data_IF_978701756093
#
_entry.id   IF_978701756093
#
_cell.length_a   1.000
_cell.length_b   1.000
_cell.length_c   1.000
_cell.angle_alpha   90.00
_cell.angle_beta   90.00
_cell.angle_gamma   90.00
#
_symmetry.space_group_name_H-M   'P 1'
#
loop_
_entity.id
_entity.type
_entity.pdbx_description
1 polymer ?
#
# COMPACT_ATOMS: atom_id res chain seq x y z
N UNK A 1 13.63 -2.06 8.07
CA UNK A 1 14.85 -1.21 7.14
C UNK A 1 14.75 0.23 7.98
N UNK A 2 15.46 1.06 7.22
CA UNK A 2 16.38 2.19 8.13
C UNK A 2 16.03 3.10 6.65
N UNK A 3 15.70 4.28 7.24
CA UNK A 3 15.83 5.79 6.19
C UNK A 3 17.83 5.59 5.63
N UNK A 4 17.61 6.27 4.36
CA UNK A 4 18.89 6.16 3.92
C UNK A 4 18.85 7.84 3.53
N UNK A 5 19.90 8.24 3.04
CA UNK A 5 20.34 9.76 2.78
C UNK A 5 19.49 10.14 1.83
N UNK A 6 19.07 10.11 0.67
CA UNK A 6 17.95 10.13 -0.08
C UNK A 6 16.66 10.23 -0.28
N UNK A 7 16.58 9.35 1.69
CA UNK A 7 14.85 9.45 1.65
C UNK A 7 14.53 10.87 2.37
N UNK A 8 15.86 11.97 2.52
CA UNK A 8 15.42 12.93 2.75
C UNK A 8 15.05 14.21 2.15
N UNK A 9 15.37 14.08 1.20
CA UNK A 9 14.66 14.44 0.05
C UNK A 9 13.47 14.28 -0.68
N UNK A 10 13.08 12.70 -0.39
CA UNK A 10 11.89 12.38 -0.59
C UNK A 10 11.02 12.56 0.12
N UNK A 11 10.74 12.56 1.31
CA UNK A 11 10.23 12.49 2.53
C UNK A 11 9.77 14.34 2.52
N UNK A 12 11.01 15.37 2.40
CA UNK A 12 10.53 16.71 2.13
C UNK A 12 9.99 16.84 0.95
N UNK A 13 10.26 16.65 0.07
CA UNK A 13 9.42 16.69 -1.12
C UNK A 13 8.10 16.15 -0.83
N UNK A 14 7.45 15.37 -0.64
CA UNK A 14 6.37 14.86 -0.14
C UNK A 14 5.10 15.73 0.68
N UNK A 15 6.14 16.22 2.17
CA UNK A 15 5.03 17.12 3.09
C UNK A 15 5.21 18.58 1.78
N UNK A 16 6.01 18.99 1.15
CA UNK A 16 5.87 20.28 0.17
C UNK A 16 4.44 20.10 -0.53
N UNK A 17 4.40 19.03 -1.53
CA UNK A 17 3.25 18.74 -2.28
C UNK A 17 1.85 18.60 -1.25
N UNK A 18 1.79 17.85 -0.39
CA UNK A 18 0.71 17.75 0.91
C UNK A 18 0.46 19.03 1.20
N UNK A 19 1.39 19.77 1.71
CA UNK A 19 0.98 21.07 2.18
C UNK A 19 0.34 22.13 0.73
N UNK A 20 0.86 22.19 -0.35
CA UNK A 20 -0.14 22.71 -1.48
C UNK A 20 -1.17 21.92 -2.00
N UNK A 21 -1.44 20.77 -1.47
CA UNK A 21 -2.65 20.39 -1.86
C UNK A 21 -3.43 20.54 -0.92
N UNK A 22 -2.75 20.56 0.59
CA UNK A 22 -3.57 20.98 1.74
C UNK A 22 -4.47 22.14 1.96
N UNK A 23 -4.05 23.58 1.42
CA UNK A 23 -3.80 24.84 1.18
C UNK A 23 -3.86 25.63 0.46
N UNK A 24 -3.92 26.67 -0.65
CA UNK A 24 -4.24 27.77 -1.59
C UNK A 24 -3.04 28.98 -0.33
N UNK A 25 -3.55 29.07 1.13
CA UNK A 25 -2.98 29.95 1.50
C UNK A 25 -1.53 30.02 1.92
N UNK A 26 -0.33 31.26 1.19
CA UNK A 26 0.48 31.70 1.52
C UNK A 26 1.14 31.36 2.99
N UNK A 27 0.03 32.09 4.12
CA UNK A 27 0.95 32.25 4.77
C UNK A 27 0.81 30.46 5.87
N UNK A 28 -0.16 30.09 5.67
CA UNK A 28 -0.51 28.44 5.94
C UNK A 28 0.70 27.71 5.51
N UNK A 29 0.73 27.93 4.21
CA UNK A 29 1.88 26.70 3.17
C UNK A 29 3.09 27.31 4.41
N UNK A 30 3.67 28.57 4.39
CA UNK A 30 5.00 29.22 4.97
C UNK A 30 5.45 28.80 6.47
N UNK A 31 3.94 28.46 7.20
CA UNK A 31 4.21 27.87 8.30
C UNK A 31 4.40 26.32 8.52
N UNK A 32 3.32 25.72 7.94
CA UNK A 32 3.87 24.61 7.67
C UNK A 32 5.03 24.28 7.16
N UNK A 33 5.42 24.32 6.20
CA UNK A 33 6.94 24.10 5.79
C UNK A 33 7.69 24.50 6.47
N UNK A 34 7.98 25.30 7.25
CA UNK A 34 8.78 25.74 8.44
C UNK A 34 8.71 24.88 9.72
N UNK A 35 7.30 24.66 10.39
CA UNK A 35 7.45 23.64 11.08
C UNK A 35 7.71 21.89 10.36
N UNK A 36 7.39 22.03 9.22
CA UNK A 36 8.10 20.50 9.14
C UNK A 36 9.10 20.38 8.62
N UNK A 37 10.11 21.09 8.26
CA UNK A 37 11.52 21.23 8.34
C UNK A 37 12.12 21.02 9.81
N UNK A 38 11.53 21.54 10.75
CA UNK A 38 12.05 21.39 12.35
C UNK A 38 11.46 19.92 12.81
N UNK A 39 10.92 19.08 12.41
CA UNK A 39 9.99 18.20 12.39
C UNK A 39 11.56 16.76 11.52
N UNK A 40 11.83 17.39 10.08
CA UNK A 40 12.54 16.63 9.83
C UNK A 40 14.24 16.76 10.73
N UNK A 41 14.56 18.05 10.59
CA UNK A 41 16.01 18.12 11.37
C UNK A 41 15.96 17.60 12.56
N UNK A 42 14.62 17.19 13.37
CA UNK A 42 14.79 16.76 15.05
C UNK A 42 14.68 15.07 14.71
N UNK A 43 13.92 14.57 14.12
CA UNK A 43 13.69 13.04 13.53
C UNK A 43 14.04 11.80 12.37
N UNK A 44 14.64 12.74 11.54
CA UNK A 44 15.56 12.46 10.79
C UNK A 44 16.65 12.00 11.32
N UNK A 45 16.84 10.33 11.55
CA UNK A 45 17.96 10.09 12.31
C UNK A 45 18.49 8.60 11.50
N UNK A 46 19.32 8.15 11.70
CA UNK A 46 20.24 6.86 11.43
C UNK A 46 19.23 5.72 11.09
N UNK A 47 18.46 5.22 12.25
CA UNK A 47 17.66 4.54 12.61
C UNK A 47 16.26 4.52 12.58
N UNK A 48 15.70 5.46 12.13
CA UNK A 48 14.52 6.00 11.58
C UNK A 48 13.82 5.07 10.56
N UNK A 49 12.68 4.62 11.03
CA UNK A 49 11.74 4.27 9.77
C UNK A 49 10.99 5.09 8.85
N UNK A 50 11.16 5.01 7.55
CA UNK A 50 10.59 5.69 6.64
C UNK A 50 9.34 6.24 6.99
N UNK A 51 8.18 5.17 7.03
CA UNK A 51 6.62 5.00 7.27
C UNK A 51 6.77 6.03 8.56
N UNK A 52 7.15 6.12 9.93
CA UNK A 52 7.01 6.48 10.67
C UNK A 52 6.95 8.54 10.94
N UNK A 53 8.11 8.55 9.80
CA UNK A 53 8.27 9.93 9.65
C UNK A 53 7.09 10.00 8.58
N UNK A 54 6.74 9.60 7.75
CA UNK A 54 5.64 10.03 6.79
C UNK A 54 4.05 9.98 7.56
N UNK A 55 4.12 9.32 8.60
CA UNK A 55 2.84 9.40 9.78
C UNK A 55 2.80 10.58 10.22
N UNK A 56 4.33 11.23 11.07
CA UNK A 56 4.67 12.19 11.55
C UNK A 56 4.38 13.71 10.74
N UNK A 57 4.71 13.55 9.50
CA UNK A 57 4.67 14.51 8.48
C UNK A 57 3.17 14.85 8.22
N UNK A 58 2.83 14.01 7.79
CA UNK A 58 1.31 14.27 7.87
C UNK A 58 -0.20 14.46 8.86
N UNK A 59 0.22 14.38 9.73
CA UNK A 59 -0.24 14.23 10.93
C UNK A 59 0.09 15.89 11.34
N UNK A 60 1.05 16.28 11.09
CA UNK A 60 1.31 17.62 11.49
C UNK A 60 1.20 18.53 10.30
N UNK A 61 0.86 18.43 9.33
CA UNK A 61 0.55 19.18 7.68
C UNK A 61 -1.22 19.25 8.14
N UNK A 62 -2.07 18.18 8.49
CA UNK A 62 -3.52 17.99 8.48
C UNK A 62 -3.37 19.31 9.97
N UNK A 63 -3.26 19.48 10.78
CA UNK A 63 -3.26 19.68 12.17
C UNK A 63 -3.00 21.70 11.85
N UNK A 64 -2.12 21.84 10.85
CA UNK A 64 -1.37 23.09 10.55
C UNK A 64 -2.43 23.58 9.27
N UNK A 65 -2.67 23.16 8.67
CA UNK A 65 -3.18 23.15 7.67
C UNK A 65 -4.86 23.21 7.77
N UNK A 66 -5.58 22.82 8.99
CA UNK A 66 -7.08 22.19 9.17
C UNK A 66 -7.70 21.61 8.32
N UNK A 67 -6.89 20.83 7.18
CA UNK A 67 -7.56 19.98 6.18
C UNK A 67 -7.14 18.19 6.70
N UNK A 68 -8.27 17.83 6.52
CA UNK A 68 -7.75 16.18 7.69
C UNK A 68 -7.93 15.67 6.25
N UNK A 69 -7.66 15.89 5.13
CA UNK A 69 -7.58 14.64 3.69
C UNK A 69 -7.33 15.38 2.67
N UNK A 70 -6.23 16.33 2.53
CA UNK A 70 -5.52 16.37 1.19
C UNK A 70 -5.50 15.93 0.08
N UNK A 71 -6.00 14.58 0.18
CA UNK A 71 -5.62 14.18 -0.91
C UNK A 71 -6.79 13.35 -1.64
N UNK A 72 -8.27 13.80 -0.80
CA UNK A 72 -9.85 13.07 -1.08
C UNK A 72 -10.35 12.94 -2.67
N UNK A 73 -9.59 14.17 -3.26
CA UNK A 73 -9.95 14.43 -4.79
C UNK A 73 -9.64 13.63 -5.41
N UNK A 74 -7.92 13.51 -4.88
CA UNK A 74 -7.13 12.27 -5.98
C UNK A 74 -7.50 10.84 -5.89
N UNK A 75 -7.47 10.60 -4.42
CA UNK A 75 -8.08 9.27 -4.42
C UNK A 75 -9.30 8.66 -5.07
N UNK A 76 -10.12 9.66 -4.91
CA UNK A 76 -11.49 9.55 -5.52
C UNK A 76 -11.33 9.41 -7.08
N UNK A 77 -10.33 10.11 -7.91
CA UNK A 77 -10.51 10.12 -9.26
C UNK A 77 -9.09 9.05 -9.55
N UNK A 78 -8.90 8.43 -8.53
CA UNK A 78 -7.59 7.25 -8.60
C UNK A 78 -8.41 6.23 -8.92
N UNK A 79 -9.54 5.51 -8.03
CA UNK A 79 -10.50 4.71 -8.12
C UNK A 79 -11.35 4.90 -8.86
N UNK A 80 -11.80 6.02 -9.72
CA UNK A 80 -12.53 5.78 -10.79
C UNK A 80 -11.92 5.19 -12.27
N UNK A 81 -10.65 5.93 -12.17
CA UNK A 81 -9.58 5.34 -13.34
C UNK A 81 -9.57 3.97 -13.35
N UNK A 82 -9.18 3.54 -11.97
CA UNK A 82 -8.94 1.97 -11.48
C UNK A 82 -9.93 1.16 -12.02
N UNK A 83 -11.09 1.48 -11.58
CA UNK A 83 -12.74 0.59 -12.27
C UNK A 83 -12.73 0.83 -13.70
N UNK A 84 -12.13 2.24 -14.91
CA UNK A 84 -12.45 2.07 -15.68
C UNK A 84 -11.34 0.69 -16.37
N UNK A 85 -10.41 0.02 -15.53
CA UNK A 85 -9.10 -0.61 -16.65
C UNK A 85 -9.51 -2.12 -16.21
N UNK A 86 -10.03 -2.01 -14.63
CA UNK A 86 -10.51 -3.25 -13.68
C UNK A 86 -11.62 -4.35 -14.83
N UNK A 87 -12.26 -4.25 -15.56
CA UNK A 87 -12.81 -4.71 -15.92
C UNK A 87 -11.34 -6.11 -17.53
N UNK A 88 -10.14 -5.05 -17.59
CA UNK A 88 -9.55 -5.70 -18.83
C UNK A 88 -8.82 -6.59 -17.30
N UNK A 89 -8.35 -6.06 -16.83
CA UNK A 89 -7.04 -7.02 -15.69
C UNK A 89 -8.11 -8.41 -15.14
N UNK A 90 -9.59 -8.15 -14.57
CA UNK A 90 -10.21 -9.16 -14.97
C UNK A 90 -10.17 -10.06 -15.95
N UNK A 91 -10.17 -9.94 -17.30
CA UNK A 91 -10.14 -11.12 -17.91
C UNK A 91 -8.80 -11.36 -18.11
N UNK A 92 -8.08 -10.89 -18.24
CA UNK A 92 -6.63 -11.17 -18.03
C UNK A 92 -6.30 -12.62 -16.88
N UNK A 93 -6.63 -12.22 -15.74
CA UNK A 93 -6.94 -13.33 -14.98
C UNK A 93 -7.85 -14.70 -15.07
N UNK A 94 -9.30 -14.19 -15.23
CA UNK A 94 -10.30 -15.01 -15.94
C UNK A 94 -9.62 -16.20 -17.07
N UNK A 95 -8.68 -15.38 -17.93
CA UNK A 95 -8.34 -16.18 -19.08
C UNK A 95 -7.37 -17.50 -18.59
N UNK A 96 -6.71 -17.49 -17.44
CA UNK A 96 -5.54 -18.29 -17.13
C UNK A 96 -6.59 -19.47 -16.73
N UNK A 97 -5.46 -20.68 -17.28
CA UNK A 97 -6.40 -22.28 -17.40
C UNK A 97 -6.42 -22.50 -15.82
N UNK A 98 -5.60 -22.63 -14.99
CA UNK A 98 -5.26 -23.41 -13.62
C UNK A 98 -5.67 -22.33 -12.56
N UNK A 99 -5.96 -22.74 -11.80
CA UNK A 99 -6.00 -21.73 -10.41
C UNK A 99 -4.60 -21.18 -9.71
N UNK A 100 -3.70 -21.90 -9.82
CA UNK A 100 -2.30 -21.42 -9.48
C UNK A 100 -2.16 -20.15 -10.61
N UNK A 101 -2.06 -20.20 -12.07
CA UNK A 101 -2.42 -19.16 -12.84
C UNK A 101 -3.05 -17.72 -12.55
N UNK A 102 -4.20 -18.82 -12.23
CA UNK A 102 -4.98 -17.46 -11.93
C UNK A 102 -4.25 -16.30 -10.72
N UNK A 103 -4.70 -16.74 -10.03
CA UNK A 103 -3.97 -16.26 -8.17
C UNK A 103 -2.65 -15.57 -9.00
N UNK A 104 -1.50 -16.25 -9.21
CA UNK A 104 -0.32 -15.73 -9.73
C UNK A 104 -0.83 -14.81 -10.68
N UNK A 105 -1.71 -14.43 -11.92
CA UNK A 105 -2.03 -12.97 -12.56
C UNK A 105 -2.71 -12.20 -11.57
N UNK A 106 -3.47 -12.70 -10.90
CA UNK A 106 -3.86 -11.87 -9.74
C UNK A 106 -3.40 -10.95 -8.96
N UNK A 107 -2.02 -11.79 -8.19
CA UNK A 107 -0.98 -11.00 -7.18
C UNK A 107 -0.59 -10.01 -8.47
N UNK A 108 -0.33 -10.58 -9.63
CA UNK A 108 0.61 -9.47 -10.19
C UNK A 108 -0.15 -7.88 -10.97
N UNK A 109 -1.28 -8.66 -11.11
CA UNK A 109 -2.22 -7.27 -11.32
C UNK A 109 -2.79 -6.31 -10.13
N UNK A 110 -2.16 -6.90 -8.79
CA UNK A 110 -2.22 -6.20 -7.39
C UNK A 110 -1.07 -5.41 -7.15
N UNK A 111 -0.11 -5.92 -7.50
CA UNK A 111 1.37 -5.67 -7.68
C UNK A 111 1.48 -4.81 -8.61
N UNK A 112 1.05 -4.62 -9.70
CA UNK A 112 0.82 -3.46 -10.33
C UNK A 112 -0.11 -2.24 -10.57
N UNK A 113 -1.20 -2.46 -9.87
CA UNK A 113 -1.84 -1.53 -8.93
C UNK A 113 -1.16 -0.74 -7.87
N UNK A 114 -0.24 -1.07 -7.90
CA UNK A 114 0.69 -0.44 -6.27
C UNK A 114 1.69 0.68 -7.38
N UNK A 115 1.78 0.45 -8.36
CA UNK A 115 2.20 1.52 -9.32
C UNK A 115 1.34 2.73 -9.11
N UNK A 116 0.35 2.87 -8.93
CA UNK A 116 -0.41 4.07 -8.37
C UNK A 116 -0.28 4.80 -7.00
N UNK A 117 1.01 5.68 -7.21
CA UNK A 117 1.11 6.26 -5.70
C UNK A 117 1.47 7.86 -5.93
N UNK A 118 1.14 8.66 -5.21
CA UNK A 118 1.21 9.89 -5.19
C UNK A 118 2.49 10.36 -4.97
N UNK A 119 3.17 11.55 -5.08
CA UNK A 119 4.56 12.78 -5.05
C UNK A 119 5.39 11.83 -4.41
N UNK A 120 5.77 10.82 -5.10
CA UNK A 120 7.38 10.01 -4.96
C UNK A 120 7.92 10.38 -6.21
N UNK A 121 9.47 11.14 -5.82
CA UNK A 121 10.62 11.56 -7.11
C UNK A 121 10.56 10.58 -7.37
N UNK A 122 10.74 10.99 -8.93
CA UNK A 122 11.19 10.24 -10.20
C UNK A 122 10.61 8.95 -10.85
N UNK A 123 9.40 8.86 -10.19
CA UNK A 123 8.04 8.13 -10.03
C UNK A 123 6.84 8.53 -10.86
N UNK A 124 6.96 8.53 -12.16
CA UNK A 124 5.60 8.90 -13.14
C UNK A 124 4.86 7.73 -13.64
N UNK A 125 3.74 7.64 -13.01
CA UNK A 125 2.51 6.83 -13.79
C UNK A 125 1.41 7.54 -14.46
N UNK A 126 1.48 6.45 -15.30
CA UNK A 126 0.13 7.00 -16.49
C UNK A 126 -1.21 5.75 -16.02
N UNK A 127 -2.61 6.13 -15.99
CA UNK A 127 -3.55 4.88 -16.43
C UNK A 127 -3.26 4.27 -17.47
N UNK A 128 -2.96 4.93 -18.44
CA UNK A 128 -2.95 4.14 -19.83
C UNK A 128 -2.07 3.39 -20.11
N UNK A 129 -1.00 3.32 -19.06
CA UNK A 129 0.12 2.18 -19.55
C UNK A 129 -0.61 1.27 -18.22
N UNK A 130 -1.09 1.07 -17.46
CA UNK A 130 -1.57 -0.35 -16.48
C UNK A 130 -1.51 -1.63 -17.38
N UNK A 131 -2.50 -1.41 -18.53
CA UNK A 131 -2.48 -2.79 -19.44
C UNK A 131 -1.43 -3.52 -19.42
N UNK A 132 -0.27 -2.37 -20.64
CA UNK A 132 0.83 -3.01 -20.57
C UNK A 132 1.86 -2.96 -19.19
N UNK A 133 1.98 -2.51 -18.28
CA UNK A 133 2.37 -2.75 -16.94
C UNK A 133 1.83 -4.40 -16.42
N UNK A 134 0.52 -4.28 -16.68
CA UNK A 134 0.13 -5.97 -16.06
C UNK A 134 0.46 -7.42 -17.08
N UNK A 135 0.34 -6.39 -18.63
CA UNK A 135 0.64 -7.72 -19.45
C UNK A 135 2.47 -8.73 -19.09
N UNK A 136 3.00 -7.43 -18.61
CA UNK A 136 4.59 -6.98 -18.31
C UNK A 136 4.84 -7.60 -17.30
N UNK A 137 4.28 -7.48 -15.96
CA UNK A 137 4.72 -7.21 -14.91
C UNK A 137 5.56 -8.57 -14.43
N UNK A 138 5.53 -10.06 -15.62
CA UNK A 138 6.31 -10.74 -14.99
C UNK A 138 7.84 -10.94 -14.95
N UNK A 139 7.95 -9.51 -16.46
CA UNK A 139 9.66 -9.38 -16.53
C UNK A 139 9.92 -8.64 -15.70
N UNK A 140 9.39 -7.90 -15.19
CA UNK A 140 9.88 -7.09 -13.97
C UNK A 140 10.14 -7.43 -12.42
N UNK A 141 9.37 -9.02 -11.93
CA UNK A 141 9.23 -9.59 -11.15
C UNK A 141 10.75 -10.02 -10.48
N UNK A 142 11.60 -9.68 -9.86
CA UNK A 142 12.94 -9.49 -9.19
C UNK A 142 12.73 -10.58 -8.28
N UNK A 143 11.45 -10.54 -7.23
CA UNK A 143 11.60 -11.88 -6.31
C UNK A 143 10.56 -12.34 -6.49
N UNK A 144 10.37 -13.66 -6.85
CA UNK A 144 9.28 -14.21 -7.24
C UNK A 144 8.95 -15.55 -6.12
N UNK A 145 7.98 -15.23 -5.12
CA UNK A 145 7.94 -16.43 -4.13
C UNK A 145 5.81 -16.56 -4.07
N UNK A 146 5.73 -16.15 -5.61
CA UNK A 146 4.23 -16.82 -5.65
C UNK A 146 3.91 -17.56 -5.34
N UNK A 147 4.22 -18.68 -5.81
CA UNK A 147 4.10 -20.27 -5.84
C UNK A 147 4.33 -21.08 -4.34
N UNK A 148 4.83 -20.36 -3.49
CA UNK A 148 4.96 -20.24 -2.21
C UNK A 148 4.04 -19.32 -1.55
N UNK A 149 3.53 -18.16 -1.63
CA UNK A 149 2.28 -17.70 -0.87
C UNK A 149 1.06 -18.16 -1.96
N UNK A 150 0.84 -19.16 -2.79
CA UNK A 150 -0.08 -20.03 -3.52
C UNK A 150 -0.20 -21.18 -1.98
N UNK A 151 1.04 -22.00 -1.88
CA UNK A 151 0.95 -22.82 -1.26
C UNK A 151 0.93 -22.77 0.22
N UNK A 152 1.09 -21.29 0.59
CA UNK A 152 0.57 -20.95 2.22
C UNK A 152 -0.88 -20.57 1.98
N UNK A 153 -1.48 -19.48 1.02
CA UNK A 153 -2.50 -19.66 0.88
C UNK A 153 -3.78 -20.42 1.08
N UNK A 154 -2.93 -21.85 -0.15
CA UNK A 154 -4.17 -23.35 0.42
C UNK A 154 -4.28 -23.30 1.73
N UNK A 155 -3.40 -23.03 2.60
CA UNK A 155 -3.97 -24.40 4.01
C UNK A 155 -4.29 -22.82 4.67
N UNK A 156 -4.52 -21.59 4.34
CA UNK A 156 -5.25 -20.53 5.71
C UNK A 156 -6.67 -20.66 5.36
N UNK A 157 -6.97 -20.67 6.78
CA UNK A 157 -8.71 -20.35 7.10
C UNK A 157 -8.93 -18.95 6.74
N UNK A 158 -8.16 -18.32 7.07
CA UNK A 158 -7.93 -17.00 7.68
C UNK A 158 -6.88 -16.16 6.93
N UNK A 159 -7.35 -15.57 6.38
CA UNK A 159 -6.19 -14.66 5.45
C UNK A 159 -6.49 -12.76 6.02
N UNK A 160 -5.96 -12.26 6.35
CA UNK A 160 -5.76 -10.93 6.15
C UNK A 160 -4.89 -10.15 5.67
N UNK A 161 -5.80 -9.03 4.43
CA UNK A 161 -4.90 -8.22 3.66
C UNK A 161 -5.16 -6.94 3.59
N UNK A 162 -3.85 -6.61 4.43
CA UNK A 162 -3.73 -5.22 4.60
C UNK A 162 -3.20 -4.04 3.08
N UNK A 163 -4.46 -3.58 2.74
CA UNK A 163 -4.82 -2.55 1.57
C UNK A 163 -3.42 -1.23 2.02
N UNK A 164 -2.71 -1.36 0.77
CA UNK A 164 -2.04 0.22 0.45
C UNK A 164 -3.03 1.42 -0.35
N UNK A 165 -2.72 1.73 -1.13
CA UNK A 165 -3.14 2.99 -2.10
C UNK A 165 -4.86 2.68 -2.66
N UNK A 166 -5.38 4.02 -2.56
CA UNK A 166 -6.40 3.98 -3.20
C UNK A 166 -6.77 4.06 -4.80
N UNK A 167 -7.41 3.38 -5.47
CA UNK A 167 -6.73 2.88 -7.00
C UNK A 167 -6.54 1.80 -7.21
N UNK A 168 -5.57 1.45 -6.25
CA UNK A 168 -4.76 0.46 -5.96
C UNK A 168 -5.48 -0.93 -5.81
N UNK A 169 -6.35 -0.96 -4.66
CA UNK A 169 -7.76 -1.42 -4.01
C UNK A 169 -8.38 -1.66 -5.11
N UNK A 170 -8.99 -1.07 -5.91
CA UNK A 170 -9.41 -1.96 -6.82
C UNK A 170 -9.23 -3.12 -7.60
N UNK A 171 -7.78 -2.78 -8.21
CA UNK A 171 -6.81 -4.71 -8.65
C UNK A 171 -6.95 -5.67 -7.38
N UNK A 172 -6.88 -4.83 -6.35
CA UNK A 172 -6.67 -5.80 -4.93
C UNK A 172 -8.14 -7.00 -4.92
N UNK A 173 -9.04 -6.60 -5.21
CA UNK A 173 -10.63 -7.16 -5.46
C UNK A 173 -10.24 -8.63 -5.81
N UNK A 174 -9.42 -8.32 -7.26
CA UNK A 174 -8.86 -9.42 -8.13
C UNK A 174 -8.29 -10.90 -7.19
N UNK A 175 -7.16 -10.26 -6.66
CA UNK A 175 -6.43 -11.00 -5.80
C UNK A 175 -7.28 -11.84 -4.44
N UNK A 176 -8.15 -10.86 -4.02
CA UNK A 176 -9.07 -11.67 -2.65
C UNK A 176 -9.97 -12.48 -2.95
N UNK A 177 -10.40 -12.28 -4.54
CA UNK A 177 -11.44 -13.45 -5.44
C UNK A 177 -11.07 -14.39 -5.47
N UNK A 178 -9.51 -14.60 -5.77
CA UNK A 178 -8.84 -15.90 -5.60
C UNK A 178 -8.90 -16.48 -4.57
N UNK A 179 -8.39 -15.38 -3.84
CA UNK A 179 -7.73 -15.85 -2.16
C UNK A 179 -8.91 -16.68 -1.87
N UNK A 180 -10.61 -16.46 -1.77
CA UNK A 180 -11.94 -17.00 -1.32
C UNK A 180 -12.39 -17.86 -2.08
N UNK A 181 -11.96 -18.29 -3.47
CA UNK A 181 -11.76 -19.26 -4.00
C UNK A 181 -11.21 -20.60 -3.49
N UNK A 182 -9.88 -20.44 -2.88
CA UNK A 182 -8.86 -21.72 -2.15
C UNK A 182 -9.90 -21.78 -0.76
N UNK A 183 -10.81 -20.95 -0.24
CA UNK A 183 -11.86 -21.41 0.76
C UNK A 183 -11.15 -20.77 1.82
N UNK A 184 -10.49 -19.81 1.83
CA UNK A 184 -10.05 -18.68 2.77
C UNK A 184 -11.53 -17.51 2.81
N UNK A 185 -11.32 -17.45 4.22
CA UNK A 185 -12.26 -16.11 4.52
C UNK A 185 -11.24 -15.16 4.53
N UNK A 186 -11.60 -14.39 4.00
CA UNK A 186 -10.45 -13.30 3.75
C UNK A 186 -11.16 -11.58 4.50
N UNK A 187 -10.39 -11.49 5.55
CA UNK A 187 -10.72 -9.89 5.89
C UNK A 187 -9.73 -8.90 5.44
N UNK A 188 -10.41 -7.75 4.80
CA UNK A 188 -9.78 -6.54 4.59
C UNK A 188 -9.76 -5.20 5.04
N UNK A 189 -7.91 -5.00 5.88
CA UNK A 189 -8.16 -4.31 6.61
C UNK A 189 -7.37 -2.91 5.64
N UNK A 190 -8.16 -1.54 5.65
CA UNK A 190 -8.08 -0.40 5.24
C UNK A 190 -7.67 1.09 6.67
N UNK A 191 -6.99 1.85 6.66
CA UNK A 191 -6.99 2.53 7.09
C UNK A 191 -8.05 3.45 7.89
N UNK A 192 -7.95 3.91 8.98
CA UNK A 192 -9.05 4.30 9.80
C UNK A 192 -9.00 5.84 9.96
N UNK A 193 -8.43 6.25 9.28
CA UNK A 193 -8.73 7.94 8.88
C UNK A 193 -7.52 7.55 7.68
N UNK A 194 -7.56 9.27 6.53
CA UNK A 194 -7.10 8.96 5.92
C UNK A 194 -5.63 9.51 6.24
N UNK A 195 -4.59 9.03 5.08
CA UNK A 195 -3.30 9.15 5.68
C UNK A 195 -2.88 9.38 4.10
N UNK A 196 -2.26 10.27 3.74
CA UNK A 196 -1.78 10.18 2.31
C UNK A 196 -2.83 9.86 0.87
N UNK A 197 -2.57 8.62 0.46
CA UNK A 197 -3.59 8.58 -0.99
C UNK A 197 -4.06 7.08 -0.25
N UNK A 198 -3.49 6.19 0.83
CA UNK A 198 -3.69 5.02 1.55
C UNK A 198 -5.18 4.85 1.56
N UNK A 199 -6.04 3.87 1.21
CA UNK A 199 -7.58 3.15 1.27
C UNK A 199 -8.37 3.45 2.36
N UNK A 200 -9.10 3.86 2.53
CA UNK A 200 -10.05 4.18 3.67
C UNK A 200 -11.25 3.32 3.01
N UNK A 201 -12.03 2.94 4.65
CA UNK A 201 -13.77 2.23 4.02
C UNK A 201 -14.50 3.04 2.87
N UNK A 202 -14.41 4.17 2.73
CA UNK A 202 -14.68 4.96 1.22
C UNK A 202 -14.55 4.55 0.28
N UNK A 203 -12.93 4.00 0.15
CA UNK A 203 -12.44 3.77 -1.26
C UNK A 203 -12.45 2.42 -1.40
N UNK A 204 -12.53 1.47 -0.13
CA UNK A 204 -13.30 -0.08 0.00
C UNK A 204 -14.17 -0.20 -0.88
N UNK A 205 -15.44 0.68 -0.16
CA UNK A 205 -16.65 0.86 -0.43
C UNK A 205 -16.74 1.42 -2.08
N UNK A 206 -16.36 2.36 -2.70
CA UNK A 206 -16.14 2.91 -4.39
C UNK A 206 -15.78 1.41 -5.02
N UNK A 207 -15.17 0.82 -4.40
CA UNK A 207 -14.42 -0.34 -5.78
C UNK A 207 -15.16 -1.47 -5.81
N UNK A 208 -15.71 -1.71 -4.65
CA UNK A 208 -16.47 -2.65 -4.89
C UNK A 208 -16.09 -3.76 -3.60
N UNK A 209 -15.15 -3.22 -2.76
CA UNK A 209 -14.19 -4.59 -2.15
C UNK A 209 -15.47 -5.46 -1.31
N UNK A 210 -16.11 -5.01 -0.91
CA UNK A 210 -17.16 -4.97 -0.36
C UNK A 210 -18.40 -6.59 -0.28
N UNK A 211 -17.95 -6.23 -2.00
CA UNK A 211 -18.99 -7.58 -2.85
C UNK A 211 -18.19 -8.93 -2.51
N UNK A 212 -17.11 -8.45 -2.55
CA UNK A 212 -15.55 -9.45 -2.46
C UNK A 212 -15.28 -9.88 -1.57
N UNK A 213 -14.62 -9.05 -0.48
CA UNK A 213 -14.09 -9.31 0.84
C UNK A 213 -15.82 -10.31 1.92
N UNK A 214 -15.00 -11.01 3.02
CA UNK A 214 -15.77 -11.50 4.00
C UNK A 214 -16.31 -10.01 4.88
N UNK A 215 -15.21 -9.65 5.05
CA UNK A 215 -15.03 -8.12 6.24
C UNK A 215 -14.41 -7.12 5.47
N UNK A 216 -14.76 -6.25 6.51
CA UNK A 216 -13.74 -5.10 5.72
C UNK A 216 -13.71 -4.60 7.09
N UNK A 217 -12.02 -4.35 7.56
CA UNK A 217 -11.99 -3.25 8.67
C UNK A 217 -11.53 -1.91 8.72
N UNK A 218 -11.02 -1.69 9.75
CA UNK A 218 -10.36 -0.65 9.79
C UNK A 218 -8.72 -1.09 10.90
N UNK A 219 -7.37 -0.37 10.60
CA UNK A 219 -6.75 -0.55 11.46
C UNK A 219 -7.06 0.34 13.01
N UNK A 220 -7.70 1.32 12.68
CA UNK A 220 -8.33 2.40 13.25
C UNK A 220 -7.38 3.87 13.64
N UNK A 221 -6.31 3.33 12.82
CA UNK A 221 -5.31 4.99 12.86
C UNK A 221 -5.33 5.28 11.27
N UNK A 222 -4.71 6.32 11.83
CA UNK A 222 -3.77 7.27 10.46
C UNK A 222 -2.53 6.99 10.25
N UNK A 223 -1.70 5.83 10.63
CA UNK A 223 -0.39 5.41 9.98
C UNK A 223 -0.09 4.90 8.59
N UNK A 224 1.15 5.14 8.27
CA UNK A 224 1.91 4.66 6.71
C UNK A 224 1.93 3.38 7.53
N UNK A 225 1.78 2.53 6.29
CA UNK A 225 2.28 1.13 7.16
C UNK A 225 1.72 0.25 8.16
N UNK A 226 2.29 -0.41 9.02
CA UNK A 226 1.34 -0.95 10.04
C UNK A 226 2.38 -1.16 11.61
N UNK A 227 1.89 -0.31 12.34
CA UNK A 227 1.81 0.16 13.84
C UNK A 227 0.88 -0.08 14.60
N UNK A 228 1.61 -1.97 15.27
CA UNK A 228 0.16 -1.71 16.12
C UNK A 228 0.01 -1.43 17.36
N UNK A 229 0.44 -0.68 18.09
CA UNK A 229 0.27 -0.21 19.05
C UNK A 229 -0.12 0.74 18.87
N UNK A 230 -0.68 1.63 17.36
CA UNK A 230 -1.68 2.46 17.22
C UNK A 230 -3.42 2.01 16.81
N UNK A 231 -3.12 0.64 16.65
CA UNK A 231 -4.00 0.04 15.97
C UNK A 231 -5.35 -0.49 16.86
N UNK A 232 -6.74 -0.70 16.33
CA UNK A 232 -7.86 -0.84 17.32
C UNK A 232 -7.63 -2.37 17.61
N UNK A 233 -8.50 -2.81 18.65
CA UNK A 233 -8.59 -3.81 19.43
C UNK A 233 -9.57 -5.23 18.49
N UNK A 234 -10.21 -4.46 17.34
CA UNK A 234 -10.85 -5.25 16.30
C UNK A 234 -9.85 -5.58 15.42
N UNK A 235 -8.97 -4.51 14.95
CA UNK A 235 -7.63 -4.99 14.11
C UNK A 235 -6.70 -5.91 14.54
N UNK A 236 -6.22 -6.23 15.78
CA UNK A 236 -5.36 -6.62 16.53
C UNK A 236 -6.10 -7.78 16.26
N UNK A 237 -6.88 -8.18 16.85
CA UNK A 237 -7.41 -9.34 17.27
C UNK A 237 -7.72 -10.25 15.47
N UNK A 238 -8.12 -9.53 14.48
CA UNK A 238 -8.18 -9.69 13.05
C UNK A 238 -6.43 -10.47 12.86
N UNK A 239 -5.48 -9.25 13.20
CA UNK A 239 -4.42 -9.63 12.95
C UNK A 239 -3.54 -10.85 13.49
N UNK A 240 -3.87 -10.95 14.74
CA UNK A 240 -2.76 -12.56 15.91
C UNK A 240 -3.53 -13.26 15.34
N UNK A 241 -4.97 -13.59 14.98
CA UNK A 241 -5.56 -14.83 14.34
C UNK A 241 -5.28 -15.48 13.01
N UNK A 242 -4.87 -14.76 12.31
CA UNK A 242 -4.75 -14.59 10.57
C UNK A 242 -3.57 -16.01 10.58
N UNK A 243 -4.34 -16.61 9.50
CA UNK A 243 -3.14 -17.96 9.20
C UNK A 243 -2.00 -17.49 7.89
N UNK A 244 -2.52 -16.20 7.46
CA UNK A 244 -1.65 -15.85 6.39
C UNK A 244 -2.16 -14.38 6.64
N UNK A 245 -1.23 -13.25 6.32
CA UNK A 245 -1.07 -11.67 6.04
C UNK A 245 -1.05 -11.56 4.72
N UNK A 246 -1.63 -11.18 3.84
CA UNK A 246 -1.23 -10.41 2.39
C UNK A 246 -0.85 -8.94 2.81
N UNK A 247 0.29 -8.07 2.73
CA UNK A 247 0.50 -6.78 3.02
C UNK A 247 1.02 -5.92 1.43
N UNK A 248 0.25 -5.00 1.16
CA UNK A 248 0.30 -3.95 0.14
C UNK A 248 1.29 -3.29 0.33
N UNK A 249 2.48 -2.74 -1.11
CA UNK A 249 2.94 -1.65 -0.90
C UNK A 249 3.91 -1.40 0.07
N UNK A 250 5.17 -0.42 -0.16
CA UNK A 250 6.32 -0.28 0.56
C UNK A 250 6.26 0.09 2.08
N UNK A 251 4.83 1.06 2.17
CA UNK A 251 4.51 1.24 4.44
C UNK A 251 4.62 -0.04 4.53
N UNK A 252 4.26 -1.13 4.47
CA UNK A 252 3.71 -2.33 4.92
C UNK A 252 5.42 -2.95 4.89
N UNK A 253 5.53 -2.69 4.01
CA UNK A 253 7.61 -3.21 3.61
C UNK A 253 8.32 -2.87 4.76
N UNK A 254 8.07 -1.54 5.15
CA UNK A 254 9.26 -0.77 6.01
C UNK A 254 8.86 -1.43 7.48
N UNK A 255 7.24 -1.50 7.82
CA UNK A 255 6.86 -1.51 8.88
C UNK A 255 7.14 -3.10 9.55
N UNK A 256 6.73 -3.62 8.47
CA UNK A 256 6.71 -5.20 8.81
C UNK A 256 8.53 -5.99 9.04
N UNK A 257 8.99 -4.86 8.77
CA UNK A 257 10.54 -5.22 8.84
C UNK A 257 11.13 -4.92 10.55
N UNK A 258 10.18 -4.43 10.84
CA UNK A 258 10.22 -4.12 12.69
C UNK A 258 9.53 -4.67 13.57
N UNK A 259 8.85 -5.73 13.19
CA UNK A 259 8.22 -6.53 13.52
C UNK A 259 8.42 -7.71 13.98
N UNK A 260 7.94 -8.56 15.12
CA UNK A 260 8.65 -10.04 15.19
C UNK A 260 7.25 -11.10 14.69
N UNK A 261 7.04 -11.43 13.42
CA UNK A 261 6.45 -11.85 12.38
C UNK A 261 5.87 -13.26 13.45
N UNK A 262 4.42 -13.44 13.32
CA UNK A 262 3.75 -14.28 14.64
C UNK A 262 2.94 -15.43 12.95
N UNK A 263 2.60 -14.80 12.13
CA UNK A 263 1.99 -15.65 11.34
C UNK A 263 3.24 -15.46 9.97
N UNK A 264 2.57 -15.97 8.80
CA UNK A 264 3.14 -15.63 7.40
C UNK A 264 2.94 -14.91 6.56
N UNK A 265 3.93 -13.46 5.88
CA UNK A 265 3.28 -12.61 5.87
C UNK A 265 3.27 -12.09 4.11
N UNK A 266 2.97 -12.53 3.38
CA UNK A 266 2.91 -12.45 1.34
C UNK A 266 3.16 -11.15 1.43
N UNK A 267 3.80 -10.11 1.13
CA UNK A 267 4.51 -9.00 0.86
C UNK A 267 4.08 -8.85 -0.93
N UNK A 268 3.50 -8.11 -1.19
CA UNK A 268 3.34 -7.78 -2.37
C UNK A 268 3.94 -6.12 -2.74
N UNK A 269 5.00 -5.79 -3.39
CA UNK A 269 4.82 -4.23 -3.96
C UNK A 269 5.77 -4.24 -5.40
N UNK A 270 5.70 -2.91 -5.48
CA UNK A 270 7.21 -2.87 -6.62
C UNK A 270 8.22 -1.68 -5.70
N UNK A 271 9.62 -2.17 -5.86
CA UNK A 271 10.93 -0.48 -5.79
C UNK A 271 10.68 0.31 -6.34
N UNK A 272 9.87 1.54 -5.42
CA UNK A 272 9.49 2.71 -6.02
C UNK A 272 11.23 3.81 -5.24
N UNK A 273 11.63 3.28 -4.72
CA UNK A 273 13.06 4.37 -4.52
C UNK A 273 14.10 3.43 -4.19
N UNK A 274 15.21 4.25 -4.35
CA UNK A 274 16.47 2.74 -4.35
C UNK A 274 16.65 2.33 -2.49
N UNK A 275 16.28 3.10 -1.70
CA UNK A 275 16.35 2.62 0.12
C UNK A 275 15.61 1.52 -0.15
N UNK A 276 14.53 1.05 -0.56
CA UNK A 276 13.26 -0.13 -0.72
C UNK A 276 14.45 -1.14 -1.48
N UNK A 277 14.90 -0.78 -2.77
CA UNK A 277 15.30 -1.63 -3.59
C UNK A 277 16.14 -2.10 -2.90
N UNK A 278 17.55 -1.43 -2.49
CA UNK A 278 18.46 -1.93 -1.94
C UNK A 278 18.34 -3.00 -0.42
N UNK A 279 17.21 -2.65 0.31
CA UNK A 279 16.80 -3.59 1.06
C UNK A 279 16.82 -5.22 0.54
N UNK A 280 16.18 -4.74 -0.72
CA UNK A 280 15.39 -5.80 -1.15
C UNK A 280 16.72 -6.52 -1.89
N UNK A 281 17.65 -6.00 -2.14
CA UNK A 281 19.04 -6.32 -3.17
C UNK A 281 18.34 -6.94 -4.65
N UNK A 282 17.39 -5.36 -5.24
CA UNK A 282 17.14 -5.69 -6.71
C UNK A 282 17.18 -4.21 -6.95
N UNK A 283 17.04 -3.93 -8.08
CA UNK A 283 17.12 -2.86 -8.79
C UNK A 283 15.73 -1.77 -8.58
N UNK A 284 15.47 -0.26 -8.91
CA UNK A 284 14.47 0.21 -8.68
C UNK A 284 13.61 -0.15 -9.60
N UNK A 285 12.66 -0.31 -9.21
CA UNK A 285 10.98 -0.52 -10.52
C UNK A 285 11.11 -1.81 -10.44
N UNK A 286 11.38 -2.58 -9.69
CA UNK A 286 11.11 -3.79 -10.18
C UNK A 286 9.88 -4.53 -8.73
N UNK A 287 8.85 -5.55 -9.35
CA UNK A 287 8.02 -5.96 -8.95
C UNK A 287 8.80 -7.13 -7.78
N UNK A 288 7.85 -7.21 -6.43
CA UNK A 288 8.24 -8.31 -5.20
C UNK A 288 6.72 -8.94 -4.85
N UNK A 289 7.46 -10.08 -4.96
CA UNK A 289 6.55 -10.97 -4.60
C UNK A 289 6.88 -12.18 -3.07
N UNK A 290 7.24 -11.25 -1.92
CA UNK A 290 8.13 -12.69 -1.12
C UNK A 290 7.00 -12.93 0.35
N UNK A 291 7.32 -14.25 0.44
CA UNK A 291 6.51 -14.61 1.81
C UNK A 291 7.62 -14.53 3.15
N UNK A 292 7.50 -13.44 4.05
CA UNK A 292 7.93 -13.79 5.17
C UNK A 292 7.44 -14.80 5.97
N UNK A 293 8.34 -14.78 7.19
CA UNK A 293 7.98 -15.80 8.03
C UNK A 293 9.06 -14.97 9.64
#
# INVERSE_FOLDING_TARGET
MKVEVECAACIFHRGYLEIIEATNDPSIQFKAISAFTHLLAKEFRPNTVPAFLGTERDRLIKRLTSNPDPYAKKKRLSNQKALEILPLAKKLVSNQSCTESRFRKACLSSIVGNIIEFDIPDHVFKFQDIKKLILRAEEDLAIDEISKIFDSAKKAKRVLYLADNAGEIAFDTLLVHELKKLGAHVTVAVKGKPISNDATLEDAKFVGMHEVADSIITTGTDAVGLIPDECSSEFLTSYDSADLVVAKGMGHAETLTELNLTSPHALLMRTKCNPVANFFNVSKGKNIAKLMS
#
